data_IF_804373088727
#
_entry.id   IF_804373088727
#
_cell.length_a   1.000
_cell.length_b   1.000
_cell.length_c   1.000
_cell.angle_alpha   90.00
_cell.angle_beta   90.00
_cell.angle_gamma   90.00
#
_symmetry.space_group_name_H-M   'P 1'
#
loop_
_entity.id
_entity.type
_entity.pdbx_description
1 polymer ?
#
# COMPACT_ATOMS: atom_id res chain seq x y z
N UNK A 1 -4.67 -11.35 12.42
CA UNK A 1 -3.30 -11.02 12.67
C UNK A 1 -2.88 -9.60 11.74
N UNK A 2 -2.35 -8.67 12.43
CA UNK A 2 -2.36 -7.14 12.06
C UNK A 2 -0.86 -7.02 11.94
N UNK A 3 -0.20 -6.31 10.97
CA UNK A 3 1.22 -6.17 10.55
C UNK A 3 1.24 -4.62 10.50
N UNK A 4 1.74 -3.88 10.82
CA UNK A 4 2.34 -2.22 10.44
C UNK A 4 3.81 -2.41 9.75
N UNK A 5 3.95 -1.59 8.85
CA UNK A 5 5.31 -1.47 8.60
C UNK A 5 5.04 0.41 7.68
N UNK A 6 6.99 1.35 7.80
CA UNK A 6 6.41 2.17 7.09
C UNK A 6 7.70 2.24 6.27
N UNK A 7 8.11 2.71 5.45
CA UNK A 7 9.14 3.76 4.82
C UNK A 7 9.96 4.25 5.76
N UNK A 8 10.97 4.33 5.31
CA UNK A 8 12.36 5.80 6.15
C UNK A 8 11.89 7.02 6.39
N UNK A 9 11.15 7.42 5.18
CA UNK A 9 10.74 9.34 5.53
C UNK A 9 9.34 8.93 6.34
N UNK A 10 8.46 7.77 6.51
CA UNK A 10 6.99 8.06 7.03
C UNK A 10 6.13 8.35 5.66
N UNK A 11 6.91 8.69 4.76
CA UNK A 11 5.75 9.10 3.52
C UNK A 11 4.60 8.06 2.99
N UNK A 12 5.24 6.46 3.38
CA UNK A 12 4.15 5.43 2.84
C UNK A 12 4.01 4.56 4.16
N UNK A 13 3.08 4.46 4.46
CA UNK A 13 2.80 3.59 5.68
C UNK A 13 1.85 2.81 4.76
N UNK A 14 1.65 0.94 5.50
CA UNK A 14 1.08 -0.18 5.26
C UNK A 14 0.62 -0.86 6.51
N UNK A 15 -0.71 -1.40 6.10
CA UNK A 15 -1.08 -2.36 6.94
C UNK A 15 -1.58 -3.52 6.14
N UNK A 16 -1.33 -4.58 7.24
CA UNK A 16 -1.08 -6.29 5.92
C UNK A 16 -2.34 -6.49 7.23
N UNK A 17 -3.54 -7.28 7.24
CA UNK A 17 -4.47 -7.81 8.15
C UNK A 17 -4.62 -9.41 6.94
N UNK A 18 -4.81 -9.99 8.14
CA UNK A 18 -5.44 -11.40 7.67
C UNK A 18 -6.70 -11.85 7.72
N UNK A 19 -7.62 -10.43 8.52
CA UNK A 19 -8.98 -10.91 9.42
C UNK A 19 -10.18 -10.33 8.10
N UNK A 20 -9.31 -10.14 6.77
CA UNK A 20 -10.90 -10.07 5.85
C UNK A 20 -11.63 -10.88 5.83
N UNK A 21 -13.21 -10.26 5.80
CA UNK A 21 -14.51 -11.60 5.77
C UNK A 21 -14.32 -12.03 4.36
N UNK A 22 -13.84 -11.47 3.90
CA UNK A 22 -13.56 -12.87 1.82
C UNK A 22 -12.55 -12.48 1.33
N UNK A 23 -11.67 -13.63 1.03
CA UNK A 23 -10.86 -13.85 0.40
C UNK A 23 -9.12 -13.49 1.07
N UNK A 24 -9.43 -13.44 2.69
CA UNK A 24 -7.81 -14.36 2.62
C UNK A 24 -7.18 -13.37 3.13
N UNK A 25 -7.60 -12.01 3.54
CA UNK A 25 -6.58 -10.62 4.13
C UNK A 25 -6.36 -9.56 2.83
N UNK A 26 -5.66 -8.71 2.95
CA UNK A 26 -5.37 -7.98 2.44
C UNK A 26 -4.01 -6.92 2.55
N UNK A 27 -3.44 -5.90 1.92
CA UNK A 27 -2.55 -4.92 2.53
C UNK A 27 -2.78 -3.94 1.65
N UNK A 28 -3.13 -2.83 2.57
CA UNK A 28 -3.16 -1.52 2.13
C UNK A 28 -2.11 -0.82 2.31
N UNK A 29 -1.45 0.72 1.47
CA UNK A 29 -0.58 1.09 1.46
C UNK A 29 -1.02 2.46 1.22
N UNK A 30 -0.70 3.38 2.19
CA UNK A 30 -1.10 5.11 1.84
C UNK A 30 0.56 6.06 1.52
N UNK A 31 -0.02 6.83 0.92
CA UNK A 31 1.20 7.88 0.59
C UNK A 31 0.81 8.96 1.09
N UNK A 32 1.37 10.28 2.00
CA UNK A 32 0.95 11.07 2.45
C UNK A 32 1.25 12.21 1.25
N UNK A 33 1.73 11.99 0.47
CA UNK A 33 2.45 13.25 -0.21
C UNK A 33 1.31 12.91 -1.91
N UNK A 34 0.37 12.10 -1.55
CA UNK A 34 -1.08 11.97 -2.42
C UNK A 34 -0.23 10.54 -3.76
N UNK A 35 -1.43 10.27 -4.36
CA UNK A 35 -0.88 9.31 -5.70
C UNK A 35 -0.57 10.62 -6.69
N UNK A 36 0.09 10.02 -7.50
CA UNK A 36 0.18 10.96 -9.19
C UNK A 36 0.89 10.02 -9.87
N UNK A 37 -0.24 10.42 -11.33
CA UNK A 37 -0.90 11.73 -11.27
C UNK A 37 -2.15 11.73 -10.19
N UNK A 38 -2.57 12.31 -9.87
CA UNK A 38 -4.35 12.39 -8.83
C UNK A 38 -5.09 11.36 -9.63
N UNK A 39 -5.95 10.08 -9.52
CA UNK A 39 -6.73 9.67 -10.32
C UNK A 39 -8.11 10.42 -10.20
N UNK A 40 -9.20 10.03 -11.12
CA UNK A 40 -10.43 10.60 -11.18
C UNK A 40 -11.36 9.78 -9.73
N UNK A 41 -11.86 10.56 -9.22
CA UNK A 41 -12.45 10.50 -7.94
C UNK A 41 -13.34 9.70 -8.05
N UNK A 42 -14.45 9.03 -9.09
CA UNK A 42 -14.93 8.26 -9.25
C UNK A 42 -16.09 7.42 -8.33
N UNK A 43 -16.42 8.81 -7.40
CA UNK A 43 -17.31 8.33 -6.37
C UNK A 43 -16.71 8.77 -5.19
N UNK A 44 -15.85 8.70 -5.29
CA UNK A 44 -15.05 8.75 -3.85
C UNK A 44 -15.51 10.32 -3.63
N UNK A 45 -15.90 10.30 -2.26
CA UNK A 45 -16.02 11.18 -1.74
C UNK A 45 -15.18 12.22 -0.40
N UNK A 46 -14.56 10.74 -0.32
CA UNK A 46 -12.79 11.04 1.08
C UNK A 46 -11.95 11.32 0.01
N UNK A 47 -10.53 11.02 0.90
CA UNK A 47 -9.38 10.73 0.03
C UNK A 47 -9.22 9.50 -0.33
N UNK A 48 -8.51 10.09 -1.63
CA UNK A 48 -7.47 8.53 -2.32
C UNK A 48 -6.18 8.67 -1.59
N UNK A 49 -6.32 8.15 -0.65
CA UNK A 49 -4.99 8.00 -0.26
C UNK A 49 -3.69 6.67 -0.39
N UNK A 50 -3.90 5.91 -1.13
CA UNK A 50 -3.13 4.66 -1.30
C UNK A 50 -3.79 3.69 -2.22
N UNK A 51 -3.42 2.85 -2.35
CA UNK A 51 -3.96 1.26 -3.17
C UNK A 51 -4.22 -0.14 -1.85
N UNK A 52 -4.97 -0.72 -2.09
CA UNK A 52 -5.48 -1.92 -1.33
C UNK A 52 -5.08 -2.88 -2.77
N UNK A 53 -4.32 -3.97 -2.16
CA UNK A 53 -4.63 -5.41 -2.53
C UNK A 53 -4.97 -6.20 -1.60
N UNK A 54 -5.57 -7.34 -3.19
CA UNK A 54 -6.09 -8.90 -1.96
C UNK A 54 -5.61 -9.47 -2.53
N UNK A 55 -5.66 -11.03 -2.18
CA UNK A 55 -4.43 -12.01 -2.55
C UNK A 55 -4.13 -12.27 -3.86
N UNK A 56 -5.07 -12.04 -5.31
CA UNK A 56 -5.19 -12.33 -6.31
C UNK A 56 -5.66 -11.17 -7.33
N UNK A 57 -6.43 -10.55 -6.75
CA UNK A 57 -7.00 -9.45 -7.49
C UNK A 57 -6.05 -8.25 -7.49
N UNK A 58 -6.57 -7.00 -8.28
CA UNK A 58 -5.82 -6.08 -9.28
C UNK A 58 -5.70 -5.48 -8.13
N UNK A 59 -4.65 -4.33 -7.93
CA UNK A 59 -4.80 -3.08 -6.92
C UNK A 59 -6.32 -2.58 -7.09
N UNK A 60 -6.97 -2.18 -5.90
CA UNK A 60 -7.79 -1.32 -5.81
C UNK A 60 -7.46 0.67 -5.38
N UNK A 61 -8.08 1.97 -5.96
CA UNK A 61 -7.76 2.79 -4.64
C UNK A 61 -8.42 2.82 -3.27
N UNK A 62 -7.45 3.39 -2.97
CA UNK A 62 -8.31 3.67 -1.69
C UNK A 62 -9.10 4.79 -0.89
N UNK A 63 -10.04 4.55 -0.92
CA UNK A 63 -11.18 5.83 -0.50
C UNK A 63 -11.76 6.11 1.03
N UNK A 64 -10.90 6.52 1.36
CA UNK A 64 -10.59 6.77 3.06
C UNK A 64 -10.30 8.24 3.72
N UNK A 65 -11.18 8.33 4.62
CA UNK A 65 -10.97 9.66 5.84
C UNK A 65 -9.43 9.53 6.75
N UNK A 66 -9.11 7.86 6.53
CA UNK A 66 -7.67 8.06 7.50
C UNK A 66 -7.00 7.49 6.71
N UNK A 67 -5.16 7.08 7.47
CA UNK A 67 -3.89 6.70 6.87
C UNK A 67 -3.80 5.75 7.47
N UNK A 68 -3.39 4.39 6.64
CA UNK A 68 -2.47 3.64 7.16
C UNK A 68 -1.06 4.21 7.53
N UNK A 69 -0.77 4.83 7.23
CA UNK A 69 0.65 5.65 7.98
C UNK A 69 0.71 5.81 9.35
N UNK A 70 1.71 4.94 9.78
CA UNK A 70 1.66 4.93 11.38
C UNK A 70 3.34 5.35 11.75
N UNK A 71 3.63 6.32 11.77
CA UNK A 71 5.22 6.54 12.66
C UNK A 71 5.52 5.98 13.44
N UNK A 72 4.87 5.21 14.58
CA UNK A 72 5.57 4.40 15.10
C UNK A 72 5.36 2.64 14.95
N UNK A 73 5.35 2.67 13.42
CA UNK A 73 5.45 1.11 12.98
C UNK A 73 6.78 1.11 12.45
N UNK A 74 7.41 -0.15 12.19
CA UNK A 74 8.78 -0.65 12.18
C UNK A 74 9.07 0.01 10.73
N UNK A 75 9.98 0.39 11.02
CA UNK A 75 10.57 0.77 9.27
C UNK A 75 11.41 -0.28 8.61
N UNK A 76 10.58 -0.48 7.04
CA UNK A 76 11.42 -1.19 6.24
C UNK A 76 12.42 -0.14 5.27
N UNK A 77 13.37 -0.48 5.61
CA UNK A 77 14.48 -0.06 5.09
C UNK A 77 14.55 -0.08 3.67
N UNK A 78 15.17 0.93 3.01
CA UNK A 78 15.56 0.87 1.50
C UNK A 78 16.42 0.33 0.91
N UNK A 79 16.12 -0.70 0.80
CA UNK A 79 16.94 -2.44 0.36
C UNK A 79 16.18 -3.67 0.86
N UNK A 80 15.00 -3.34 1.52
CA UNK A 80 14.53 -4.77 2.38
C UNK A 80 13.26 -4.80 1.67
N UNK A 81 12.93 -6.04 2.31
CA UNK A 81 11.89 -6.93 1.11
C UNK A 81 10.98 -7.19 2.58
N UNK A 82 9.59 -7.26 2.74
CA UNK A 82 9.02 -7.66 3.47
C UNK A 82 7.86 -8.66 2.57
N UNK A 83 7.52 -9.81 3.84
CA UNK A 83 6.74 -10.92 2.63
C UNK A 83 5.82 -11.55 3.69
N UNK A 84 4.39 -11.45 3.26
CA UNK A 84 3.72 -12.44 4.55
C UNK A 84 2.15 -12.59 3.47
N UNK A 85 1.60 -13.68 3.40
CA UNK A 85 0.86 -13.95 3.01
C UNK A 85 0.59 -13.80 1.40
N UNK A 86 1.47 -13.82 0.91
CA UNK A 86 1.33 -13.78 -0.47
C UNK A 86 1.51 -12.48 -0.93
N UNK A 87 1.91 -11.77 -0.23
CA UNK A 87 2.14 -10.21 -0.57
C UNK A 87 4.05 -10.12 -0.08
N UNK A 88 4.48 -9.35 -1.30
CA UNK A 88 5.66 -8.92 -0.85
C UNK A 88 5.90 -7.68 -1.83
N UNK A 89 6.32 -6.82 -0.59
CA UNK A 89 6.99 -5.44 -0.87
C UNK A 89 8.60 -5.03 -0.59
N UNK A 90 8.48 -4.32 -1.75
CA UNK A 90 10.39 -3.68 -2.03
C UNK A 90 10.31 -2.39 -1.54
N UNK A 91 11.17 -1.97 -0.36
CA UNK A 91 11.28 -0.89 -0.03
C UNK A 91 12.71 -0.16 -0.72
N UNK A 92 12.57 0.77 -1.40
CA UNK A 92 13.51 1.54 -2.13
C UNK A 92 13.81 2.63 -2.14
N UNK A 93 14.84 3.61 -2.25
CA UNK A 93 14.44 5.31 -2.91
C UNK A 93 13.59 5.72 -3.44
N UNK A 94 13.80 5.02 -4.33
CA UNK A 94 12.63 5.05 -5.63
C UNK A 94 11.49 5.33 -5.49
N UNK A 95 10.95 4.34 -4.33
CA UNK A 95 9.10 4.03 -4.36
C UNK A 95 9.36 2.72 -3.32
N UNK A 96 8.04 2.39 -2.56
CA UNK A 96 7.52 1.44 -2.17
C UNK A 96 7.32 0.35 -3.43
N UNK A 97 6.97 -1.00 -3.99
CA UNK A 97 6.35 -1.70 -4.96
C UNK A 97 5.91 -2.98 -3.80
N UNK A 98 4.64 -3.49 -3.63
CA UNK A 98 3.93 -4.47 -3.75
C UNK A 98 3.73 -5.16 -4.34
N UNK A 99 3.06 -6.01 -4.13
CA UNK A 99 2.45 -7.58 -5.27
C UNK A 99 2.05 -8.56 -4.84
N UNK A 100 1.08 -8.83 -5.20
CA UNK A 100 0.35 -10.44 -4.81
C UNK A 100 1.19 -11.91 -5.55
N UNK A 101 0.05 -13.01 -5.17
CA UNK A 101 0.64 -13.87 -5.98
C UNK A 101 0.48 -14.07 -7.25
N UNK A 102 -0.86 -13.12 -7.54
CA UNK A 102 -1.43 -13.19 -8.95
C UNK A 102 -0.03 -12.43 -9.97
N UNK A 103 0.56 -11.65 -9.53
CA UNK A 103 1.30 -10.64 -10.18
C UNK A 103 0.74 -9.40 -9.95
N UNK A 104 -0.18 -8.87 -9.53
CA UNK A 104 -0.87 -7.80 -9.63
C UNK A 104 -0.03 -6.94 -8.30
N UNK A 105 -0.37 -5.44 -8.59
CA UNK A 105 0.17 -4.83 -7.22
C UNK A 105 0.23 -3.59 -7.86
N UNK A 106 1.25 -2.32 -6.70
CA UNK A 106 1.38 -1.20 -7.21
C UNK A 106 2.62 -0.77 -6.77
N UNK A 107 3.01 0.60 -7.40
CA UNK A 107 4.02 1.10 -7.03
C UNK A 107 3.71 2.77 -6.36
N UNK A 108 4.27 3.37 -5.51
CA UNK A 108 4.27 4.24 -4.72
C UNK A 108 5.53 5.16 -4.54
N UNK A 109 5.68 6.56 -4.84
CA UNK A 109 6.71 7.10 -5.00
C UNK A 109 6.14 8.80 -4.54
N UNK A 110 6.76 9.66 -4.71
CA UNK A 110 6.62 11.08 -4.42
C UNK A 110 6.35 11.75 -6.00
N UNK A 111 6.99 11.17 -6.82
CA UNK A 111 7.23 11.37 -8.29
C UNK A 111 5.72 10.75 -9.08
N UNK A 112 5.26 9.64 -8.89
CA UNK A 112 4.71 8.86 -9.33
C UNK A 112 4.18 7.83 -8.37
N UNK A 113 2.93 7.26 -9.37
CA UNK A 113 2.05 5.84 -8.89
C UNK A 113 1.18 5.05 -9.81
N UNK A 114 1.17 3.96 -9.40
CA UNK A 114 1.17 2.86 -10.53
C UNK A 114 -0.09 1.46 -10.03
N UNK A 115 -0.79 0.99 -11.03
CA UNK A 115 -0.95 0.12 -10.42
C UNK A 115 -0.76 -1.45 -11.66
N UNK A 116 -0.58 -2.73 -11.21
CA UNK A 116 -0.58 -3.35 -12.32
C UNK A 116 -0.29 -4.88 -12.05
#
# INVERSE_FOLDING_TARGET
MVVQFRTPSSNIGCVFSTEATLGGGYIRCDILSGLKPKPPRRGCDLDQTGYELSPRGRATIVCAGDTAVNRRARTLRYGAKWSRGGFTCTSKQIGLRCRNRSGHGFFLSRTHSYRF
#
